data_IF_591681216205
#
_entry.id   IF_591681216205
#
_cell.length_a   1.000
_cell.length_b   1.000
_cell.length_c   1.000
_cell.angle_alpha   90.00
_cell.angle_beta   90.00
_cell.angle_gamma   90.00
#
_symmetry.space_group_name_H-M   'P 1'
#
loop_
_entity.id
_entity.type
_entity.pdbx_description
1 polymer ?
#
# COMPACT_ATOMS: atom_id res chain seq x y z
N UNK A 1 16.40 22.95 -19.88
CA UNK A 1 16.57 22.77 -18.43
C UNK A 1 16.28 21.61 -18.05
N UNK A 2 16.90 21.08 -17.43
CA UNK A 2 17.62 19.83 -17.00
C UNK A 2 17.04 19.26 -15.63
N UNK A 3 16.67 18.51 -15.59
CA UNK A 3 15.36 18.05 -14.57
C UNK A 3 16.54 17.14 -13.76
N UNK A 4 16.64 18.03 -12.39
CA UNK A 4 17.57 17.64 -11.39
C UNK A 4 16.98 16.19 -10.82
N UNK A 5 17.36 14.96 -11.25
CA UNK A 5 17.03 13.91 -10.92
C UNK A 5 17.48 13.32 -9.77
N UNK A 6 16.34 13.99 -9.07
CA UNK A 6 16.07 13.43 -7.10
C UNK A 6 15.66 12.14 -7.43
N UNK A 7 15.55 10.69 -6.66
CA UNK A 7 15.27 9.57 -6.74
C UNK A 7 13.75 9.20 -6.58
N UNK A 8 13.07 9.60 -7.43
CA UNK A 8 12.02 9.25 -7.77
C UNK A 8 12.05 7.65 -7.60
N UNK A 9 11.65 7.09 -6.28
CA UNK A 9 10.88 5.58 -6.20
C UNK A 9 10.42 4.90 -7.58
N UNK A 10 10.90 4.46 -8.49
CA UNK A 10 9.99 3.61 -9.61
C UNK A 10 9.09 2.73 -9.07
N UNK A 11 9.21 2.66 -7.87
CA UNK A 11 7.48 1.61 -7.23
C UNK A 11 6.84 2.42 -6.42
N UNK A 12 5.74 1.93 -6.83
CA UNK A 12 4.75 2.68 -5.94
C UNK A 12 4.27 1.10 -5.99
N UNK A 13 3.12 1.44 -4.30
CA UNK A 13 2.81 0.00 -3.93
C UNK A 13 1.43 -0.06 -4.42
N UNK A 14 0.84 -1.78 -4.86
CA UNK A 14 -0.89 -1.53 -5.64
C UNK A 14 -1.69 -2.22 -4.57
N UNK A 15 -2.51 -1.86 -3.84
CA UNK A 15 -3.28 -2.20 -2.79
C UNK A 15 -5.03 -2.47 -3.40
N UNK A 16 -5.17 -3.89 -3.93
CA UNK A 16 -6.54 -3.70 -4.99
C UNK A 16 -6.76 -2.85 -6.07
N UNK A 17 -6.95 -2.35 -6.00
CA UNK A 17 -7.38 -1.01 -7.16
C UNK A 17 -7.12 0.49 -6.87
N UNK A 18 -5.96 0.51 -5.72
CA UNK A 18 -5.46 1.44 -4.95
C UNK A 18 -3.79 1.60 -5.17
N UNK A 19 -3.54 2.74 -6.21
CA UNK A 19 -1.92 2.92 -5.49
C UNK A 19 -1.51 4.04 -4.66
N UNK A 20 -0.36 3.64 -3.82
CA UNK A 20 -0.26 4.36 -2.81
C UNK A 20 1.58 4.91 -3.75
N UNK A 21 1.74 5.66 -3.42
CA UNK A 21 3.36 6.11 -4.34
C UNK A 21 4.14 7.09 -2.98
N UNK A 22 5.29 7.06 -3.34
CA UNK A 22 6.07 7.70 -2.08
C UNK A 22 6.99 8.49 -3.22
N UNK A 23 7.43 9.90 -2.71
CA UNK A 23 8.24 10.50 -3.78
C UNK A 23 9.63 10.31 -3.03
N UNK A 24 9.68 10.38 -1.69
CA UNK A 24 11.17 10.49 -1.29
C UNK A 24 11.64 11.97 -0.57
N UNK A 25 10.66 12.86 -1.40
CA UNK A 25 11.18 14.31 -0.82
C UNK A 25 10.31 15.30 -0.81
N UNK A 26 10.11 16.84 -1.16
CA UNK A 26 9.35 17.38 -1.92
C UNK A 26 9.09 17.32 -3.14
N UNK A 27 8.01 17.47 -3.75
CA UNK A 27 7.29 17.25 -4.92
C UNK A 27 6.91 18.14 -5.36
N UNK A 28 6.09 18.83 -6.41
CA UNK A 28 5.26 20.24 -6.55
C UNK A 28 4.22 19.33 -6.32
N UNK A 29 3.28 19.94 -6.44
CA UNK A 29 1.51 18.99 -6.59
C UNK A 29 1.35 18.88 -8.00
N UNK A 30 1.50 19.64 -8.94
CA UNK A 30 1.01 19.95 -9.97
C UNK A 30 2.19 18.40 -10.59
N UNK A 31 3.12 17.99 -10.32
CA UNK A 31 4.22 17.31 -10.37
C UNK A 31 3.21 15.74 -10.36
N UNK A 32 3.19 15.28 -8.98
CA UNK A 32 2.43 14.58 -8.36
C UNK A 32 1.55 14.17 -9.05
N UNK A 33 0.73 15.31 -9.38
CA UNK A 33 -0.86 14.86 -9.84
C UNK A 33 -0.62 13.99 -11.11
N UNK A 34 0.18 15.11 -12.26
CA UNK A 34 0.63 14.77 -13.99
C UNK A 34 1.10 12.90 -13.66
N UNK A 35 1.78 12.58 -12.46
CA UNK A 35 2.31 11.40 -12.31
C UNK A 35 1.45 10.24 -11.96
N UNK A 36 0.44 11.00 -10.96
CA UNK A 36 -0.72 9.94 -10.97
C UNK A 36 -1.65 9.99 -11.68
N UNK A 37 -1.83 10.29 -12.56
CA UNK A 37 -2.66 10.59 -14.05
C UNK A 37 -2.10 9.15 -15.00
N UNK A 38 -0.58 8.94 -15.37
CA UNK A 38 0.33 8.52 -15.81
C UNK A 38 -0.24 7.25 -14.92
N UNK A 39 -0.22 6.73 -13.42
CA UNK A 39 -0.15 5.81 -13.25
C UNK A 39 -1.76 4.60 -13.39
N UNK A 40 -2.72 5.96 -13.46
CA UNK A 40 -4.28 5.10 -13.86
C UNK A 40 -4.19 4.72 -15.51
N UNK A 41 -3.77 5.90 -16.47
CA UNK A 41 -3.63 5.51 -17.66
C UNK A 41 -3.03 4.73 -18.15
N UNK A 42 -1.99 3.96 -17.51
CA UNK A 42 -0.74 3.50 -17.73
C UNK A 42 -1.35 1.28 -17.21
N UNK A 43 -2.26 1.90 -15.88
CA UNK A 43 -2.88 0.54 -15.44
C UNK A 43 -4.07 0.79 -14.80
N UNK A 44 -4.79 0.34 -15.84
CA UNK A 44 -6.51 0.34 -16.32
C UNK A 44 -7.39 -0.13 -15.28
N UNK A 45 -6.87 -1.22 -14.29
CA UNK A 45 -7.07 -1.76 -12.72
C UNK A 45 -7.14 -0.13 -11.59
N UNK A 46 -6.13 0.73 -11.56
CA UNK A 46 -6.48 1.20 -10.50
C UNK A 46 -7.13 2.44 -10.56
N UNK A 47 -8.14 2.68 -9.64
CA UNK A 47 -9.13 3.23 -10.01
C UNK A 47 -8.60 4.85 -9.09
N UNK A 48 -7.79 4.42 -7.87
CA UNK A 48 -7.34 6.02 -6.84
C UNK A 48 -5.85 5.89 -6.72
N UNK A 49 -5.35 7.12 -6.66
CA UNK A 49 -3.87 7.58 -6.65
C UNK A 49 -3.95 8.28 -5.53
N UNK A 50 -2.82 7.46 -4.01
CA UNK A 50 -2.81 8.51 -3.20
C UNK A 50 -1.15 8.36 -2.57
N UNK A 51 -0.95 9.46 -2.21
CA UNK A 51 0.63 9.80 -1.70
C UNK A 51 1.29 9.76 -0.37
N UNK A 52 2.11 9.19 -0.31
CA UNK A 52 2.29 9.19 1.53
C UNK A 52 2.80 10.45 1.57
N UNK A 53 2.57 10.99 2.87
CA UNK A 53 2.98 12.42 3.06
C UNK A 53 3.62 12.65 4.82
N UNK A 54 5.08 13.14 4.67
CA UNK A 54 5.28 12.85 6.15
C UNK A 54 6.17 11.54 6.36
N UNK A 55 6.34 11.30 8.07
CA UNK A 55 6.96 10.47 8.45
C UNK A 55 6.09 9.53 8.96
N UNK A 56 6.10 7.97 9.22
CA UNK A 56 5.24 7.29 9.89
C UNK A 56 5.55 7.87 11.19
N UNK A 57 4.57 8.07 12.21
CA UNK A 57 4.18 8.76 13.17
C UNK A 57 2.92 8.35 14.11
N UNK A 58 2.96 8.28 15.43
CA UNK A 58 1.82 7.40 16.31
C UNK A 58 2.40 6.05 16.51
N UNK A 59 1.63 5.76 17.66
CA UNK A 59 1.81 4.25 18.33
C UNK A 59 0.91 3.29 17.11
N UNK A 60 0.39 3.72 16.20
CA UNK A 60 -0.57 2.79 15.21
C UNK A 60 0.00 2.58 13.96
N UNK A 61 1.58 3.48 13.99
CA UNK A 61 2.09 3.39 12.62
C UNK A 61 1.61 4.30 11.63
N UNK A 62 0.67 4.86 11.86
CA UNK A 62 0.08 5.53 10.45
C UNK A 62 0.58 6.05 9.41
N UNK A 63 0.74 6.08 8.62
CA UNK A 63 1.44 6.97 7.17
C UNK A 63 0.37 7.90 6.78
N UNK A 64 0.83 9.53 6.90
CA UNK A 64 -0.21 10.28 6.48
C UNK A 64 -0.21 10.45 4.80
N UNK A 65 -1.67 10.03 4.31
CA UNK A 65 -1.67 9.75 3.14
C UNK A 65 -2.68 10.92 2.44
N UNK A 66 -2.21 11.56 0.73
CA UNK A 66 -3.05 12.42 0.32
C UNK A 66 -3.62 11.80 -0.64
N UNK A 67 -4.93 12.42 -1.10
CA UNK A 67 -5.24 11.91 -2.58
C UNK A 67 -5.09 12.42 -3.25
N UNK A 68 -4.18 11.49 -4.62
CA UNK A 68 -3.89 12.97 -6.05
C UNK A 68 -4.88 12.93 -7.57
N UNK A 69 -5.25 11.51 -7.58
CA UNK A 69 -5.81 11.36 -9.02
C UNK A 69 -6.73 10.04 -8.86
N UNK A 70 -7.96 10.23 -9.45
CA UNK A 70 -9.07 8.91 -9.68
C UNK A 70 -10.09 9.56 -8.44
N UNK A 71 -10.89 8.27 -8.13
CA UNK A 71 -11.87 8.12 -7.39
C UNK A 71 -11.46 8.86 -5.70
N UNK A 72 -12.07 9.16 -5.11
CA UNK A 72 -11.52 9.70 -3.74
C UNK A 72 -12.07 8.96 -3.01
N UNK A 73 -11.01 7.36 -3.35
CA UNK A 73 -11.62 5.98 -1.95
C UNK A 73 -10.64 5.69 -1.73
N UNK A 74 -10.70 5.18 -0.27
CA UNK A 74 -9.87 4.86 0.42
C UNK A 74 -9.30 3.66 0.93
N UNK A 75 -10.75 2.56 0.80
CA UNK A 75 -11.30 1.41 1.20
C UNK A 75 -10.80 0.60 -0.37
N UNK A 76 -10.03 -0.93 -0.12
CA UNK A 76 -9.29 -1.18 -1.13
C UNK A 76 -9.67 -2.61 -0.92
N UNK A 77 -10.29 -3.90 -2.01
CA UNK A 77 -10.06 -5.28 -1.97
C UNK A 77 -8.99 -5.68 -2.41
N UNK A 78 -8.36 -6.04 -1.40
CA UNK A 78 -6.92 -6.59 -1.70
C UNK A 78 -6.60 -8.42 -1.61
N UNK A 79 -6.28 -9.02 -2.76
CA UNK A 79 -5.75 -10.60 -2.61
C UNK A 79 -5.11 -10.77 -2.64
N UNK A 80 -4.57 -11.72 -1.42
CA UNK A 80 -3.26 -11.79 -1.55
C UNK A 80 -3.37 -13.58 -0.99
N UNK A 81 -2.58 -14.66 -1.04
CA UNK A 81 -2.29 -15.79 -0.55
C UNK A 81 -3.62 -16.43 -0.35
N UNK A 82 -4.44 -16.20 -0.94
CA UNK A 82 -5.59 -16.63 -1.46
C UNK A 82 -6.58 -16.37 -0.48
N UNK A 83 -6.56 -15.56 -0.21
CA UNK A 83 -7.78 -14.53 0.97
C UNK A 83 -7.70 -13.24 -0.03
N UNK A 84 -8.77 -12.49 0.64
CA UNK A 84 -9.37 -11.16 0.48
C UNK A 84 -9.66 -10.26 1.30
N UNK A 85 -8.90 -9.15 1.78
CA UNK A 85 -8.88 -8.26 2.67
C UNK A 85 -9.25 -6.35 2.09
N UNK A 86 -10.42 -6.28 3.00
CA UNK A 86 -11.09 -5.14 2.90
C UNK A 86 -9.54 -4.01 3.69
N UNK A 87 -8.83 -3.04 2.70
CA UNK A 87 -8.21 -2.57 3.40
C UNK A 87 -8.12 -0.89 3.04
N UNK A 88 -8.18 0.11 4.34
CA UNK A 88 -8.58 0.97 4.01
C UNK A 88 -6.86 2.13 4.22
N UNK A 89 -6.86 2.45 3.36
CA UNK A 89 -5.56 2.52 2.91
C UNK A 89 -5.03 3.84 3.89
N UNK A 90 -6.08 4.52 4.13
CA UNK A 90 -5.59 6.03 5.15
C UNK A 90 -5.51 5.64 6.54
N UNK A 91 -6.30 4.49 7.28
CA UNK A 91 -7.01 4.26 8.80
C UNK A 91 -5.81 3.11 9.17
N UNK A 92 -4.91 2.19 8.37
CA UNK A 92 -4.57 0.41 8.88
C UNK A 92 -3.10 1.03 7.68
N UNK A 93 -2.40 0.09 8.52
CA UNK A 93 -0.81 -0.14 7.98
C UNK A 93 -1.40 -1.51 6.98
N UNK A 94 -0.78 -1.45 6.10
CA UNK A 94 -0.66 -2.77 4.71
C UNK A 94 0.61 -1.84 3.74
N UNK A 95 0.86 -3.47 3.66
CA UNK A 95 1.79 -3.51 2.41
C UNK A 95 2.17 -4.97 1.80
N UNK A 96 1.76 -4.68 0.87
CA UNK A 96 1.93 -5.88 -0.49
C UNK A 96 2.97 -6.79 -0.98
N UNK A 97 4.11 -5.77 0.01
CA UNK A 97 5.55 -6.21 0.26
C UNK A 97 6.10 -7.17 0.83
N UNK A 98 4.85 -7.54 1.98
CA UNK A 98 5.72 -8.19 2.74
C UNK A 98 4.51 -9.89 2.45
N UNK A 99 4.25 -9.95 1.14
CA UNK A 99 3.61 -11.06 0.85
C UNK A 99 4.32 -12.60 1.30
N UNK A 100 5.77 -12.36 0.37
CA UNK A 100 6.47 -13.43 0.22
C UNK A 100 6.84 -13.96 1.54
N UNK A 101 6.89 -12.89 2.69
CA UNK A 101 7.52 -13.35 3.85
C UNK A 101 5.97 -13.91 4.42
N UNK A 102 4.98 -12.93 4.61
CA UNK A 102 3.81 -14.11 5.23
C UNK A 102 3.86 -15.39 4.52
N UNK A 103 4.00 -15.53 2.93
CA UNK A 103 3.49 -16.99 2.58
C UNK A 103 4.78 -18.12 3.40
N UNK A 104 5.70 -17.37 3.30
CA UNK A 104 6.76 -18.28 4.09
C UNK A 104 6.57 -19.04 4.96
N UNK A 105 5.87 -18.22 6.04
CA UNK A 105 5.50 -18.13 7.33
C UNK A 105 4.17 -19.12 7.69
N UNK A 106 3.36 -18.80 6.69
CA UNK A 106 1.90 -19.71 6.74
C UNK A 106 2.09 -21.34 5.99
N UNK A 107 3.80 -22.00 5.01
CA UNK A 107 4.60 -23.05 5.03
C UNK A 107 4.46 -23.70 6.37
N UNK A 108 5.05 -22.46 7.75
CA UNK A 108 5.84 -23.46 8.42
C UNK A 108 4.51 -23.72 9.52
N UNK A 109 3.38 -23.27 9.43
CA UNK A 109 2.83 -24.05 10.49
C UNK A 109 1.97 -24.66 10.02
N UNK A 110 1.54 -25.79 11.30
CA UNK A 110 1.31 -27.38 11.15
C UNK A 110 -0.46 -27.07 11.72
N UNK A 111 -1.43 -27.81 11.10
CA UNK A 111 -2.65 -28.14 11.63
C UNK A 111 -2.38 -28.10 13.15
N UNK A 112 -3.24 -27.82 13.31
CA UNK A 112 -3.57 -27.73 15.26
C UNK A 112 -2.40 -26.81 16.49
N UNK A 113 -1.85 -26.15 15.74
CA UNK A 113 -0.74 -25.06 16.51
C UNK A 113 -1.45 -24.11 16.73
N UNK A 114 -1.16 -23.73 18.20
CA UNK A 114 -1.96 -22.01 18.49
C UNK A 114 -0.81 -21.26 18.15
N UNK A 115 -1.66 -20.45 17.32
CA UNK A 115 -0.81 -19.11 16.80
C UNK A 115 -1.25 -18.00 17.71
N UNK A 116 0.11 -17.06 17.89
CA UNK A 116 -0.17 -15.82 18.49
C UNK A 116 0.29 -14.50 17.50
N UNK A 117 -0.67 -13.96 16.92
CA UNK A 117 -0.60 -12.88 16.09
C UNK A 117 -0.61 -11.53 17.14
N UNK A 118 0.39 -10.88 17.48
CA UNK A 118 0.58 -9.76 18.11
C UNK A 118 0.35 -8.31 17.69
N UNK A 119 0.23 -8.58 16.00
CA UNK A 119 0.11 -6.93 15.75
C UNK A 119 -1.04 -7.51 14.03
N UNK A 120 -1.55 -8.63 14.43
CA UNK A 120 -3.02 -9.34 12.94
C UNK A 120 -2.94 -7.30 12.37
N UNK A 121 -3.53 -6.36 12.37
CA UNK A 121 -4.07 -5.45 11.36
C UNK A 121 -5.06 -5.78 10.83
N UNK A 122 -5.27 -5.79 9.52
CA UNK A 122 -6.18 -6.51 8.96
C UNK A 122 -6.66 -8.14 8.75
N UNK A 123 -5.33 -8.60 9.44
CA UNK A 123 -4.99 -10.09 9.33
C UNK A 123 -4.52 -11.00 8.61
N UNK A 124 -3.09 -10.17 7.49
CA UNK A 124 -3.05 -11.01 6.33
C UNK A 124 -2.35 -12.25 7.08
N UNK A 125 -1.67 -12.20 8.42
CA UNK A 125 -0.98 -13.21 8.88
C UNK A 125 -2.30 -14.20 9.02
N UNK A 126 -2.94 -13.54 9.98
CA UNK A 126 -3.97 -14.27 11.02
C UNK A 126 -5.10 -14.90 10.25
N UNK A 127 -5.14 -14.73 9.22
CA UNK A 127 -6.42 -15.10 8.12
C UNK A 127 -6.21 -16.70 7.99
N UNK A 128 -5.35 -16.65 6.77
CA UNK A 128 -4.36 -17.55 6.03
C UNK A 128 -3.72 -18.94 6.48
N UNK A 129 -4.03 -18.52 8.26
CA UNK A 129 -3.36 -19.86 8.95
C UNK A 129 -4.16 -20.57 9.20
#
# INVERSE_FOLDING_TARGET
>A
MEIKKGPVHRSFDVIGDIAVVNFGGKVKRSQAVEFAKRVILNNKHIKSVFMKVGKIEGEERKSKLRFLYGENRSLARHAENGCVFDVDVKKVFFTPRLSSERKRILKQVKKGEDVLDMFCGVGPFSIPI
#
